data_IF_362024794632
#
_entry.id   IF_362024794632
#
_cell.length_a   1.000
_cell.length_b   1.000
_cell.length_c   1.000
_cell.angle_alpha   90.00
_cell.angle_beta   90.00
_cell.angle_gamma   90.00
#
_symmetry.space_group_name_H-M   'P 1'
#
loop_
_entity.id
_entity.type
_entity.pdbx_description
1 polymer ?
#
# COMPACT_ATOMS: atom_id res chain seq x y z
N UNK A 1 -11.48 -32.56 20.92
CA UNK A 1 -11.75 -32.06 19.64
C UNK A 1 -11.04 -31.78 18.38
N UNK A 2 -11.57 -33.08 17.55
CA UNK A 2 -10.21 -33.61 16.49
C UNK A 2 -10.88 -33.03 15.17
N UNK A 3 -10.55 -32.72 14.13
CA UNK A 3 -10.31 -31.95 12.60
C UNK A 3 -9.92 -32.94 12.21
N UNK A 4 -11.12 -33.52 10.79
CA UNK A 4 -10.75 -34.33 9.51
C UNK A 4 -9.70 -33.57 9.19
N UNK A 5 -8.15 -34.37 8.55
CA UNK A 5 -7.51 -33.85 7.82
C UNK A 5 -7.71 -33.48 6.03
N UNK A 6 -8.92 -33.92 5.89
CA UNK A 6 -9.16 -33.57 4.52
C UNK A 6 -10.10 -32.42 4.59
N UNK A 7 -10.88 -31.76 5.96
CA UNK A 7 -11.28 -29.95 6.40
C UNK A 7 -9.71 -29.29 6.07
N UNK A 8 -8.86 -29.44 7.17
CA UNK A 8 -7.49 -28.76 7.26
C UNK A 8 -6.39 -28.95 5.90
N UNK A 9 -6.51 -29.72 5.02
CA UNK A 9 -6.14 -29.92 3.23
C UNK A 9 -6.88 -29.23 2.60
N UNK A 10 -8.25 -29.10 2.50
CA UNK A 10 -9.35 -28.86 1.82
C UNK A 10 -8.90 -26.67 1.95
N UNK A 11 -9.12 -26.41 3.64
CA UNK A 11 -8.45 -24.96 3.64
C UNK A 11 -7.05 -24.50 3.38
N UNK A 12 -5.94 -25.13 3.47
CA UNK A 12 -5.07 -25.27 3.04
C UNK A 12 -4.65 -24.32 1.55
N UNK A 13 -5.14 -25.44 0.45
CA UNK A 13 -5.45 -25.88 -0.70
C UNK A 13 -6.36 -24.29 -1.25
N UNK A 14 -7.48 -24.13 -0.88
CA UNK A 14 -8.14 -22.87 -0.99
C UNK A 14 -7.49 -21.50 -0.85
N UNK A 15 -6.77 -21.75 0.08
CA UNK A 15 -5.92 -20.20 0.66
C UNK A 15 -4.34 -19.92 0.06
N UNK A 16 -4.12 -21.11 -0.97
CA UNK A 16 -2.68 -21.44 -1.84
C UNK A 16 -1.78 -21.27 -0.52
N UNK A 17 -1.73 -22.19 0.41
CA UNK A 17 -0.72 -22.14 1.38
C UNK A 17 -0.21 -23.87 1.74
N UNK A 18 1.04 -24.04 1.31
CA UNK A 18 1.58 -25.26 1.80
C UNK A 18 1.69 -25.62 2.99
N UNK A 19 2.26 -26.81 3.32
CA UNK A 19 2.37 -27.28 4.37
C UNK A 19 3.50 -26.83 5.30
N UNK A 20 4.71 -26.30 4.56
CA UNK A 20 5.94 -25.87 4.61
C UNK A 20 6.02 -24.45 5.15
N UNK A 21 4.70 -23.55 4.74
CA UNK A 21 4.20 -22.59 4.94
C UNK A 21 3.67 -22.44 6.33
N UNK A 22 2.80 -23.07 6.15
CA UNK A 22 1.75 -23.31 7.67
C UNK A 22 3.06 -23.93 8.88
N UNK A 23 3.29 -24.72 8.54
CA UNK A 23 4.98 -25.10 9.59
C UNK A 23 5.48 -24.07 9.93
N UNK A 24 6.05 -23.12 9.27
CA UNK A 24 7.08 -22.39 9.39
C UNK A 24 6.53 -20.83 9.99
N UNK A 25 4.79 -20.60 9.79
CA UNK A 25 4.32 -19.86 11.02
C UNK A 25 3.87 -20.53 12.41
N UNK A 26 2.88 -21.30 12.18
CA UNK A 26 2.76 -22.18 13.30
C UNK A 26 3.82 -22.76 14.39
N UNK A 27 5.07 -22.55 13.95
CA UNK A 27 6.18 -23.37 14.71
C UNK A 27 5.75 -24.81 14.87
N UNK A 28 4.40 -25.50 14.06
CA UNK A 28 4.80 -26.81 14.61
C UNK A 28 5.90 -27.25 13.26
N UNK A 29 6.56 -28.40 13.77
CA UNK A 29 7.60 -29.25 13.04
C UNK A 29 7.09 -29.63 11.69
N UNK A 30 7.50 -29.42 10.29
CA UNK A 30 6.71 -30.04 9.65
C UNK A 30 6.77 -31.70 9.16
N UNK A 31 7.37 -32.20 9.54
CA UNK A 31 7.04 -34.01 9.27
C UNK A 31 5.79 -33.96 10.62
N UNK A 32 5.48 -33.29 11.49
CA UNK A 32 4.40 -33.08 12.35
C UNK A 32 2.93 -33.03 11.82
N UNK A 33 3.01 -32.00 10.91
CA UNK A 33 2.11 -31.26 9.85
C UNK A 33 1.96 -32.47 8.93
N UNK A 34 2.74 -32.84 8.17
CA UNK A 34 2.48 -33.80 6.97
C UNK A 34 1.86 -35.26 7.85
N UNK A 35 2.16 -35.65 9.21
CA UNK A 35 1.97 -36.86 9.72
C UNK A 35 0.77 -37.03 10.14
N UNK A 36 -0.01 -35.63 10.10
CA UNK A 36 -1.60 -35.80 10.33
C UNK A 36 -2.18 -36.43 9.01
N UNK A 37 -1.80 -36.36 8.08
CA UNK A 37 -2.29 -37.51 7.01
C UNK A 37 -2.59 -39.01 7.35
N UNK A 38 -1.54 -39.10 7.52
CA UNK A 38 -1.63 -40.56 7.71
C UNK A 38 -2.27 -41.06 9.21
N UNK A 39 -2.66 -39.67 10.66
CA UNK A 39 -3.27 -40.52 11.61
C UNK A 39 -5.10 -39.86 11.19
N UNK A 40 -5.50 -39.04 10.02
CA UNK A 40 -6.57 -38.74 8.93
C UNK A 40 -7.14 -37.69 10.36
N UNK A 41 -6.47 -37.11 11.46
CA UNK A 41 -6.64 -36.08 12.06
C UNK A 41 -5.99 -34.81 12.41
N UNK A 42 -6.75 -33.83 12.96
CA UNK A 42 -5.73 -32.35 13.06
C UNK A 42 -6.02 -32.47 14.20
N UNK A 43 -5.16 -31.51 15.77
CA UNK A 43 -5.91 -31.03 16.45
C UNK A 43 -6.20 -30.06 16.06
N UNK A 44 -7.35 -29.30 16.92
CA UNK A 44 -8.12 -28.53 16.93
C UNK A 44 -7.35 -27.02 16.65
N UNK A 45 -6.06 -26.77 17.81
CA UNK A 45 -5.57 -25.80 17.33
C UNK A 45 -5.28 -25.49 16.26
N UNK A 46 -4.68 -26.23 15.76
CA UNK A 46 -4.09 -26.28 14.00
C UNK A 46 -4.84 -25.57 13.13
N UNK A 47 -6.33 -25.76 13.27
CA UNK A 47 -6.85 -24.92 12.68
C UNK A 47 -6.97 -23.50 12.95
N UNK A 48 -7.02 -22.98 14.18
CA UNK A 48 -7.08 -21.83 14.66
C UNK A 48 -6.11 -20.90 13.90
N UNK A 49 -4.56 -21.65 13.97
CA UNK A 49 -3.88 -21.16 13.61
C UNK A 49 -3.72 -20.94 12.17
N UNK A 50 -4.34 -22.10 11.48
CA UNK A 50 -4.64 -22.16 9.71
C UNK A 50 -5.71 -20.19 9.44
N UNK A 51 -6.53 -20.90 10.48
CA UNK A 51 -7.55 -19.31 10.01
C UNK A 51 -7.07 -18.17 10.40
N UNK A 52 -6.13 -17.96 11.52
CA UNK A 52 -5.09 -16.58 11.63
C UNK A 52 -4.50 -16.44 10.72
N UNK A 53 -3.77 -17.43 10.17
CA UNK A 53 -2.86 -17.13 9.02
C UNK A 53 -3.90 -16.38 7.70
N UNK A 54 -4.30 -17.52 7.49
CA UNK A 54 -5.48 -16.83 6.42
C UNK A 54 -5.83 -15.46 6.57
N UNK A 55 -6.64 -14.70 7.74
CA UNK A 55 -6.55 -13.54 7.72
C UNK A 55 -5.50 -12.62 7.75
N UNK A 56 -4.45 -13.29 8.10
CA UNK A 56 -2.97 -11.74 8.43
C UNK A 56 -2.81 -11.90 6.51
N UNK A 57 -2.41 -13.00 6.49
CA UNK A 57 -1.83 -12.98 4.73
C UNK A 57 -3.32 -12.15 4.01
N UNK A 58 -4.82 -11.74 4.27
CA UNK A 58 -5.55 -11.04 3.57
C UNK A 58 -5.18 -9.71 3.80
N UNK A 59 -4.97 -9.40 4.89
CA UNK A 59 -4.60 -8.22 5.69
C UNK A 59 -3.12 -7.71 5.13
N UNK A 60 -1.88 -8.15 4.77
CA UNK A 60 -1.16 -7.29 3.95
C UNK A 60 -1.44 -7.62 2.53
N UNK A 61 -2.24 -8.29 2.34
CA UNK A 61 -2.27 -8.36 0.51
C UNK A 61 -3.31 -6.97 0.19
N UNK A 62 -4.18 -6.24 1.24
CA UNK A 62 -5.15 -5.13 1.04
C UNK A 62 -4.27 -4.07 1.25
N UNK A 63 -3.53 -4.19 2.64
CA UNK A 63 -2.52 -3.07 2.76
C UNK A 63 -1.42 -2.99 1.51
N UNK A 64 -0.79 -3.94 1.23
CA UNK A 64 0.09 -3.58 -0.33
C UNK A 64 -0.67 -3.09 -1.38
N UNK A 65 -2.38 -3.62 -1.77
CA UNK A 65 -2.68 -3.12 -2.56
C UNK A 65 -2.93 -1.37 -2.29
N UNK A 66 -3.31 -1.17 -1.23
CA UNK A 66 -3.54 0.33 -0.91
C UNK A 66 -2.36 1.58 -0.62
N UNK A 67 -1.09 0.65 -0.56
CA UNK A 67 -0.11 1.27 -0.53
C UNK A 67 0.11 1.25 -2.19
N UNK A 68 0.37 0.56 -2.87
CA UNK A 68 0.16 0.42 -4.34
C UNK A 68 -1.29 1.65 -5.02
N UNK A 69 -2.12 0.91 -4.58
CA UNK A 69 -2.97 2.41 -5.04
C UNK A 69 -2.48 3.96 -4.76
N UNK A 70 -2.01 3.83 -3.73
CA UNK A 70 -1.76 5.30 -3.39
C UNK A 70 -0.39 5.67 -4.14
N UNK A 71 0.51 4.67 -4.24
CA UNK A 71 1.94 5.15 -5.17
C UNK A 71 1.10 5.07 -6.67
N UNK A 72 0.29 4.84 -7.51
CA UNK A 72 -0.50 4.70 -8.95
C UNK A 72 -1.04 5.83 -8.44
N UNK A 73 -1.77 6.35 -7.76
CA UNK A 73 -2.37 7.64 -7.33
C UNK A 73 -1.00 8.97 -7.31
N UNK A 74 -0.42 8.73 -6.77
CA UNK A 74 0.88 9.87 -6.89
C UNK A 74 1.60 9.45 -8.18
N UNK A 75 1.38 8.57 -9.38
CA UNK A 75 2.19 8.48 -10.93
C UNK A 75 1.21 9.22 -11.52
N UNK A 76 -0.10 9.28 -11.28
CA UNK A 76 -1.35 9.59 -12.10
C UNK A 76 -1.44 11.45 -11.55
N UNK A 77 -0.29 12.00 -11.48
CA UNK A 77 -0.43 13.50 -11.19
C UNK A 77 -1.71 13.93 -12.19
N UNK A 78 -2.87 14.43 -11.95
CA UNK A 78 -4.16 15.22 -12.77
C UNK A 78 -3.74 16.49 -13.00
N UNK A 79 -2.37 16.67 -13.08
CA UNK A 79 -1.50 17.78 -13.50
C UNK A 79 -0.54 17.67 -14.76
N UNK A 80 -0.09 17.93 -15.64
CA UNK A 80 0.68 18.51 -16.61
C UNK A 80 2.08 18.58 -16.59
N UNK A 81 2.32 18.68 -15.19
CA UNK A 81 3.65 19.48 -14.94
C UNK A 81 4.98 18.85 -14.76
N UNK A 82 5.75 18.72 -15.69
CA UNK A 82 7.05 17.90 -15.87
C UNK A 82 8.25 17.75 -14.91
N UNK A 83 8.62 16.70 -14.57
CA UNK A 83 9.62 16.37 -13.72
C UNK A 83 10.26 17.56 -13.03
N UNK A 84 10.76 18.52 -13.88
CA UNK A 84 11.27 19.92 -13.38
C UNK A 84 10.98 20.87 -12.79
N UNK A 85 9.43 21.15 -13.59
CA UNK A 85 8.39 22.06 -13.16
C UNK A 85 8.28 21.49 -11.16
N UNK A 86 7.76 20.24 -11.09
CA UNK A 86 7.67 19.62 -9.81
C UNK A 86 8.56 19.70 -9.30
N UNK A 87 10.24 19.59 -9.08
CA UNK A 87 11.13 19.85 -8.70
C UNK A 87 11.13 21.07 -8.35
N UNK A 88 11.22 21.76 -8.79
CA UNK A 88 11.34 23.36 -8.91
C UNK A 88 10.09 23.91 -7.83
N UNK A 89 8.69 23.37 -8.12
CA UNK A 89 7.37 23.67 -6.87
C UNK A 89 7.30 23.05 -5.56
N UNK A 90 8.55 22.07 -5.35
CA UNK A 90 8.37 21.41 -4.19
C UNK A 90 9.87 21.56 -3.55
N UNK A 91 11.40 22.12 -4.06
CA UNK A 91 11.84 23.55 -3.45
C UNK A 91 11.32 24.44 -2.91
N UNK A 92 10.54 25.34 -3.50
CA UNK A 92 9.47 26.47 -2.87
C UNK A 92 9.46 25.69 -1.14
N UNK A 93 8.34 24.77 -1.95
CA UNK A 93 7.98 24.47 -0.18
C UNK A 93 8.84 23.47 0.74
N UNK A 94 9.87 23.57 0.35
CA UNK A 94 10.58 22.59 1.36
C UNK A 94 10.55 23.46 2.68
N UNK A 95 10.44 22.41 3.59
CA UNK A 95 10.71 22.89 5.03
C UNK A 95 9.01 23.18 5.12
N UNK A 96 8.26 22.94 5.06
CA UNK A 96 6.67 22.82 4.84
C UNK A 96 6.10 21.52 5.54
N UNK A 97 5.04 21.43 6.06
CA UNK A 97 4.19 20.34 5.66
C UNK A 97 3.60 20.43 4.91
N UNK A 98 3.27 20.70 3.70
CA UNK A 98 2.63 20.62 2.38
C UNK A 98 2.67 19.15 1.68
N UNK A 99 2.38 18.24 1.18
CA UNK A 99 2.17 17.38 0.36
C UNK A 99 2.25 17.82 -1.16
N UNK A 100 2.78 17.16 -2.06
CA UNK A 100 2.23 17.77 -3.29
C UNK A 100 1.34 17.92 -3.68
N UNK A 101 -0.13 17.01 -3.26
CA UNK A 101 -1.40 17.00 -3.66
C UNK A 101 -2.09 18.92 -3.02
N UNK A 102 -1.20 18.84 -1.79
CA UNK A 102 -1.65 19.90 -0.87
C UNK A 102 -1.83 21.39 -1.70
N UNK A 103 -0.29 21.45 -2.24
CA UNK A 103 0.32 23.05 -2.94
C UNK A 103 -0.76 22.78 -4.25
N UNK A 104 -0.87 21.55 -4.75
CA UNK A 104 -1.44 21.62 -6.08
C UNK A 104 -2.84 22.20 -6.27
N UNK A 105 -3.47 21.68 -5.10
CA UNK A 105 -4.73 22.10 -4.82
C UNK A 105 -4.72 23.53 -4.04
N UNK A 106 -4.23 23.83 -3.12
CA UNK A 106 -3.77 25.58 -3.12
C UNK A 106 -4.00 26.05 -4.35
N UNK A 107 -3.20 25.72 -5.57
CA UNK A 107 -2.74 26.69 -6.79
C UNK A 107 -4.28 26.99 -7.40
N UNK A 108 -4.50 25.36 -7.67
CA UNK A 108 -6.04 25.27 -8.08
C UNK A 108 -7.17 26.66 -7.35
N UNK A 109 -6.82 26.48 -6.10
CA UNK A 109 -7.95 27.41 -5.08
C UNK A 109 -6.99 28.79 -4.73
N UNK A 110 -6.46 28.76 -5.46
CA UNK A 110 -5.57 30.30 -5.54
C UNK A 110 -5.57 31.00 -4.06
N UNK A 111 -4.80 29.47 -2.94
CA UNK A 111 -4.77 30.14 -1.94
C UNK A 111 -3.60 31.05 -1.59
N UNK A 112 -3.78 32.60 -1.25
CA UNK A 112 -3.05 33.77 -1.34
C UNK A 112 -1.73 33.20 -0.76
N UNK A 113 -1.38 32.43 0.43
CA UNK A 113 -0.25 32.34 1.19
C UNK A 113 0.54 31.49 0.66
N UNK A 114 -0.25 30.44 -0.29
CA UNK A 114 0.75 29.49 -1.09
C UNK A 114 1.05 30.50 -2.77
N UNK A 115 0.79 30.96 -2.87
CA UNK A 115 0.45 31.88 -4.26
C UNK A 115 1.95 32.90 -3.91
N UNK A 116 2.02 33.47 -3.03
CA UNK A 116 2.71 34.80 -2.36
C UNK A 116 4.35 33.89 -2.47
N UNK A 117 4.20 32.33 -1.64
CA UNK A 117 5.13 31.83 -1.61
C UNK A 117 5.90 31.45 -3.02
N UNK A 118 4.99 31.00 -3.70
CA UNK A 118 5.55 30.96 -5.54
C UNK A 118 6.26 32.08 -5.81
N UNK A 119 4.99 33.29 -6.12
CA UNK A 119 5.96 34.72 -6.65
C UNK A 119 7.18 35.03 -5.99
N UNK A 120 7.41 34.57 -4.35
CA UNK A 120 8.73 35.03 -3.86
C UNK A 120 9.72 34.25 -4.34
N UNK A 121 10.02 33.02 -4.48
CA UNK A 121 10.74 32.33 -4.85
C UNK A 121 11.11 31.39 -6.10
N UNK A 122 10.37 31.48 -6.72
CA UNK A 122 10.35 31.42 -8.42
C UNK A 122 10.26 32.34 -9.17
N UNK A 123 11.44 32.37 -10.19
CA UNK A 123 11.22 33.56 -11.50
C UNK A 123 9.96 34.00 -12.04
N UNK A 124 9.74 34.88 -12.45
CA UNK A 124 8.22 35.00 -13.18
C UNK A 124 7.69 34.38 -14.42
N UNK A 125 8.67 33.51 -15.32
CA UNK A 125 8.38 32.88 -16.28
C UNK A 125 7.96 31.39 -15.82
N UNK A 126 8.92 31.23 -14.72
CA UNK A 126 8.05 29.95 -14.18
C UNK A 126 6.65 29.69 -13.37
N UNK A 127 6.85 30.64 -12.43
CA UNK A 127 5.18 31.31 -12.27
C UNK A 127 4.11 30.72 -13.10
N UNK A 128 4.28 31.54 -14.43
CA UNK A 128 3.28 31.77 -14.88
C UNK A 128 2.84 29.85 -15.97
N UNK A 129 4.12 29.80 -16.40
CA UNK A 129 4.43 28.27 -17.15
C UNK A 129 3.33 27.03 -16.07
N UNK A 130 4.02 27.40 -14.76
CA UNK A 130 3.33 26.18 -13.79
C UNK A 130 1.87 26.60 -13.53
N UNK A 131 1.64 27.97 -13.03
CA UNK A 131 0.29 28.44 -12.43
C UNK A 131 -0.97 27.93 -14.07
N UNK A 132 0.30 28.42 -14.75
CA UNK A 132 -1.00 28.27 -16.34
C UNK A 132 -1.25 26.90 -17.06
N UNK A 133 -0.45 25.39 -15.90
CA UNK A 133 -0.66 24.49 -16.64
C UNK A 133 -1.48 23.56 -15.25
N UNK A 134 -1.21 24.02 -14.07
CA UNK A 134 -2.43 23.89 -12.99
C UNK A 134 -3.93 24.46 -12.45
N UNK A 135 -4.04 25.52 -13.66
CA UNK A 135 -5.46 25.97 -13.63
C UNK A 135 -5.99 25.36 -14.26
N UNK A 136 -5.43 24.86 -15.47
CA UNK A 136 -6.33 24.44 -17.24
C UNK A 136 -5.97 22.88 -16.91
N UNK A 137 -5.88 22.51 -15.95
CA UNK A 137 -5.94 20.91 -15.66
C UNK A 137 -6.51 20.81 -14.80
#
# INVERSE_FOLDING_TARGET
>A
MEISNIIFEKVLINNNISKKEFSEYSKIPYDTVAGWKKRNHVPAYAMVILKDMNYRKKLDLDAENDLRKNNIIIATTNYSLTRNEEKRLKSVFWGTNYTTNDIIDGIKGKNQKMMKRIEENLPFNMQRQIIGKLANA
#
